data_IF_241413848629
#
_entry.id   IF_241413848629
#
_cell.length_a   1.000
_cell.length_b   1.000
_cell.length_c   1.000
_cell.angle_alpha   90.00
_cell.angle_beta   90.00
_cell.angle_gamma   90.00
#
_symmetry.space_group_name_H-M   'P 1'
#
loop_
_entity.id
_entity.type
_entity.pdbx_description
1 polymer ?
#
# COMPACT_ATOMS: atom_id res chain seq x y z
N UNK A 1 29.92 -25.89 55.31
CA UNK A 1 30.24 -24.55 55.85
C UNK A 1 30.53 -23.21 54.77
N UNK A 2 30.74 -22.52 53.65
CA UNK A 2 31.83 -22.07 53.36
C UNK A 2 30.97 -20.57 52.50
N UNK A 3 30.62 -19.96 53.03
CA UNK A 3 31.47 -18.80 52.88
C UNK A 3 31.23 -17.64 51.42
N UNK A 4 30.68 -16.92 51.52
CA UNK A 4 30.58 -16.16 50.87
C UNK A 4 31.86 -15.28 50.06
N UNK A 5 31.82 -15.15 48.49
CA UNK A 5 32.93 -13.78 47.96
C UNK A 5 32.02 -12.72 47.06
N UNK A 6 32.10 -11.85 47.74
CA UNK A 6 31.86 -10.57 47.17
C UNK A 6 32.98 -10.17 46.14
N UNK A 7 32.59 -9.16 45.06
CA UNK A 7 34.32 -8.68 44.20
C UNK A 7 33.61 -7.15 43.75
N UNK A 8 33.69 -6.62 43.99
CA UNK A 8 33.42 -5.45 42.97
C UNK A 8 34.80 -4.79 42.34
N UNK A 9 34.72 -4.62 41.22
CA UNK A 9 35.51 -3.83 40.49
C UNK A 9 35.40 -2.64 39.13
N UNK A 10 34.63 -2.10 39.01
CA UNK A 10 35.23 -1.15 38.06
C UNK A 10 35.12 -1.38 36.92
N UNK A 11 34.28 -0.73 35.99
CA UNK A 11 34.86 0.15 34.28
C UNK A 11 35.70 -0.12 33.58
N UNK A 12 34.96 -0.56 32.46
CA UNK A 12 35.42 -0.77 31.04
C UNK A 12 34.51 -0.41 30.17
N UNK A 13 34.20 1.02 29.11
CA UNK A 13 33.95 1.36 28.61
C UNK A 13 34.49 0.40 27.22
N UNK A 14 33.37 -0.48 26.62
CA UNK A 14 33.45 -0.84 25.56
C UNK A 14 32.28 -0.19 24.53
N UNK A 15 33.19 0.45 23.61
CA UNK A 15 32.78 1.21 22.39
C UNK A 15 32.16 -0.83 21.42
N UNK A 16 30.83 -0.70 21.46
CA UNK A 16 30.87 -1.16 20.04
C UNK A 16 30.19 -0.48 18.93
N UNK A 17 30.52 -0.03 17.79
CA UNK A 17 30.58 0.02 16.69
C UNK A 17 29.96 -0.95 15.75
N UNK A 18 28.95 -1.08 15.43
CA UNK A 18 28.06 -2.22 14.35
C UNK A 18 27.21 -1.65 14.09
N UNK A 19 27.15 -0.97 13.24
CA UNK A 19 25.62 -0.51 12.52
C UNK A 19 25.42 -1.60 11.48
N UNK A 20 23.91 -1.67 11.61
CA UNK A 20 23.24 -2.30 10.89
C UNK A 20 21.88 -1.32 10.10
N UNK A 21 22.37 -0.50 9.60
CA UNK A 21 21.64 0.04 8.24
C UNK A 21 20.53 -1.04 7.18
N UNK A 22 19.56 -0.96 7.90
CA UNK A 22 18.38 -1.49 6.99
C UNK A 22 16.96 -0.69 7.00
N UNK A 23 17.33 0.67 6.70
CA UNK A 23 16.32 1.39 6.30
C UNK A 23 16.81 2.21 5.41
N UNK A 24 16.47 2.17 4.74
CA UNK A 24 16.02 3.11 3.42
C UNK A 24 16.24 2.04 1.86
N UNK A 25 14.97 2.13 1.73
CA UNK A 25 14.54 2.12 0.44
C UNK A 25 13.02 2.43 -0.31
N UNK A 26 13.09 4.27 -0.17
CA UNK A 26 11.88 4.77 -1.27
C UNK A 26 12.60 5.89 -0.88
N UNK A 27 13.49 6.28 -1.97
CA UNK A 27 13.69 7.69 -2.63
C UNK A 27 13.55 7.45 -3.83
N UNK A 28 12.39 8.79 -3.80
CA UNK A 28 11.57 9.36 -4.81
C UNK A 28 12.87 9.86 -5.76
N UNK A 29 12.20 10.05 -7.13
CA UNK A 29 13.13 10.61 -8.52
C UNK A 29 12.62 12.08 -8.06
N UNK A 30 13.46 12.51 -7.93
CA UNK A 30 13.53 14.17 -8.04
C UNK A 30 13.57 14.61 -9.46
N UNK A 31 12.07 15.08 -9.71
CA UNK A 31 12.73 15.50 -11.52
C UNK A 31 12.62 16.83 -11.13
N UNK A 32 14.01 17.22 -11.74
CA UNK A 32 14.75 18.81 -11.57
C UNK A 32 14.35 19.60 -12.81
N UNK A 33 13.31 20.45 -13.10
CA UNK A 33 12.56 21.56 -13.93
C UNK A 33 13.39 22.77 -13.46
N UNK A 34 14.57 22.97 -13.59
CA UNK A 34 15.08 24.25 -14.04
C UNK A 34 14.25 25.45 -14.68
N UNK A 35 13.34 26.37 -14.19
CA UNK A 35 12.66 26.69 -14.94
C UNK A 35 12.90 28.17 -13.59
N UNK A 36 13.33 29.20 -14.49
CA UNK A 36 13.25 30.49 -14.19
C UNK A 36 11.76 31.39 -14.20
N UNK A 37 11.96 31.70 -13.20
CA UNK A 37 10.27 32.40 -13.15
C UNK A 37 10.35 33.80 -14.03
N UNK A 38 9.55 33.80 -14.31
CA UNK A 38 8.82 34.74 -15.41
C UNK A 38 7.83 35.33 -14.67
N UNK A 39 8.06 37.21 -13.85
CA UNK A 39 7.08 37.38 -13.35
C UNK A 39 6.07 38.03 -14.02
N UNK A 40 4.68 37.85 -13.95
CA UNK A 40 4.01 38.43 -14.21
C UNK A 40 2.71 38.85 -12.91
N UNK A 41 2.29 39.83 -12.65
CA UNK A 41 1.61 40.70 -11.35
C UNK A 41 -0.42 39.73 -11.78
N UNK A 42 -0.94 39.68 -10.81
CA UNK A 42 -2.34 40.42 -10.65
C UNK A 42 -2.88 39.14 -10.24
N UNK A 43 -3.56 38.66 -9.44
CA UNK A 43 -5.08 38.45 -9.27
C UNK A 43 -4.59 37.49 -7.57
N UNK A 44 -4.51 37.89 -6.54
CA UNK A 44 -4.84 37.54 -5.31
C UNK A 44 -6.52 36.96 -5.35
N UNK A 45 -6.41 35.95 -5.36
CA UNK A 45 -8.03 35.48 -5.51
C UNK A 45 -7.16 34.28 -4.14
N UNK A 46 -7.65 34.36 -3.30
CA UNK A 46 -6.96 33.75 -1.62
C UNK A 46 -8.25 32.67 -2.12
N UNK A 47 -7.01 31.09 -2.32
CA UNK A 47 -7.81 30.47 -2.93
C UNK A 47 -8.23 29.62 -1.20
N UNK A 48 -9.55 29.63 -0.77
CA UNK A 48 -10.28 29.23 0.06
C UNK A 48 -10.22 28.00 0.34
N UNK A 49 -8.80 27.22 0.59
CA UNK A 49 -8.80 25.88 1.16
C UNK A 49 -10.04 25.16 1.99
N UNK A 50 -11.06 25.03 1.03
CA UNK A 50 -12.64 24.21 1.65
C UNK A 50 -11.61 22.82 2.06
N UNK A 51 -10.89 22.90 3.33
CA UNK A 51 -10.80 21.42 3.93
C UNK A 51 -11.66 20.32 3.44
N UNK A 52 -11.36 19.89 1.93
CA UNK A 52 -12.59 18.37 2.11
C UNK A 52 -12.69 17.46 3.35
N UNK A 53 -13.82 16.56 3.53
CA UNK A 53 -13.51 16.78 5.45
C UNK A 53 -13.14 15.50 5.04
N UNK A 54 -11.77 15.02 5.50
CA UNK A 54 -10.71 14.15 5.49
C UNK A 54 -11.37 12.87 6.50
N UNK A 55 -12.00 11.83 5.71
CA UNK A 55 -12.71 10.86 6.13
C UNK A 55 -11.93 9.52 6.68
N UNK A 56 -11.67 8.83 7.27
CA UNK A 56 -11.17 7.94 7.79
C UNK A 56 -12.38 6.91 7.60
N UNK A 57 -11.48 5.98 7.10
CA UNK A 57 -12.45 4.21 7.10
C UNK A 57 -12.07 4.03 8.07
N UNK A 58 -12.53 2.60 8.77
CA UNK A 58 -12.52 1.77 9.76
C UNK A 58 -11.44 1.04 9.38
N UNK A 59 -10.45 0.57 10.79
CA UNK A 59 -9.24 0.06 10.65
C UNK A 59 -9.12 -1.67 9.99
N UNK A 60 -8.12 -2.14 9.21
CA UNK A 60 -8.80 -3.33 8.93
C UNK A 60 -8.32 -4.36 10.26
N UNK A 61 -9.40 -5.05 9.93
CA UNK A 61 -10.06 -6.23 11.68
C UNK A 61 -8.84 -7.38 10.96
N UNK A 62 -8.49 -7.75 9.60
CA UNK A 62 -7.06 -8.95 9.25
C UNK A 62 -6.10 -7.98 8.43
N UNK A 63 -4.73 -8.53 9.07
CA UNK A 63 -3.49 -7.87 8.21
C UNK A 63 -2.72 -8.96 7.61
N UNK A 64 -2.89 -10.29 8.15
CA UNK A 64 -2.17 -11.61 7.78
C UNK A 64 -2.98 -12.47 6.81
N UNK A 65 -2.69 -13.00 6.06
CA UNK A 65 -3.45 -13.84 4.66
C UNK A 65 -3.13 -15.10 4.02
N UNK A 66 -3.04 -15.89 3.46
CA UNK A 66 -2.36 -17.29 3.42
C UNK A 66 -1.72 -17.21 2.22
N UNK A 67 -2.86 -16.56 1.25
CA UNK A 67 -2.58 -16.44 -0.12
C UNK A 67 -3.37 -14.97 -0.50
N UNK A 68 -3.00 -14.38 -1.66
CA UNK A 68 -3.00 -13.36 -2.63
C UNK A 68 -5.03 -13.41 -2.58
N UNK A 69 -5.67 -14.25 -2.68
CA UNK A 69 -7.23 -14.57 -3.23
C UNK A 69 -7.74 -14.38 -1.86
N UNK A 70 -7.50 -15.07 -0.40
CA UNK A 70 -7.95 -14.46 1.08
C UNK A 70 -7.72 -13.41 0.83
N UNK A 71 -6.53 -12.59 0.80
CA UNK A 71 -7.21 -11.40 1.15
C UNK A 71 -7.28 -10.27 0.06
N UNK A 72 -7.73 -10.43 -1.55
CA UNK A 72 -8.37 -9.96 -2.26
C UNK A 72 -9.91 -10.21 -1.75
N UNK A 73 -9.92 -11.34 -1.42
CA UNK A 73 -11.86 -11.96 -0.84
C UNK A 73 -12.16 -10.48 0.58
N UNK A 74 -10.92 -10.27 1.59
CA UNK A 74 -11.32 -10.06 2.33
C UNK A 74 -11.21 -8.36 2.26
N UNK A 75 -10.39 -7.60 1.35
CA UNK A 75 -10.07 -6.86 1.07
C UNK A 75 -11.27 -5.58 0.24
N UNK A 76 -12.08 -6.66 -0.81
CA UNK A 76 -13.38 -6.72 -1.34
C UNK A 76 -14.72 -6.45 -0.48
N UNK A 77 -14.37 -7.49 0.73
CA UNK A 77 -15.89 -6.81 1.60
C UNK A 77 -15.38 -5.74 2.13
N UNK A 78 -14.46 -5.75 2.84
CA UNK A 78 -14.21 -4.44 3.27
C UNK A 78 -14.08 -3.05 2.93
N UNK A 79 -13.75 -3.17 1.07
CA UNK A 79 -14.23 -1.86 0.48
C UNK A 79 -15.65 -1.68 0.48
N UNK A 80 -16.56 -2.61 0.57
CA UNK A 80 -18.03 -2.73 0.35
C UNK A 80 -18.27 -2.39 1.55
N UNK A 81 -17.83 -2.77 2.99
CA UNK A 81 -18.57 -2.33 3.65
C UNK A 81 -18.27 -0.85 4.44
N UNK A 82 -16.82 -0.59 3.89
CA UNK A 82 -16.67 1.12 4.13
C UNK A 82 -16.71 1.84 2.90
N UNK A 83 -17.27 1.64 1.83
CA UNK A 83 -17.95 2.33 0.93
C UNK A 83 -16.50 2.88 0.29
N UNK A 84 -15.35 2.34 -0.04
CA UNK A 84 -14.25 2.54 -0.44
C UNK A 84 -13.63 1.75 -1.78
N UNK A 85 -12.84 2.51 -2.75
CA UNK A 85 -12.35 1.77 -4.10
C UNK A 85 -10.86 1.74 -4.15
N UNK A 86 -10.40 0.63 -4.14
CA UNK A 86 -8.98 0.42 -4.25
C UNK A 86 -8.72 -0.02 -5.60
N UNK A 87 -7.47 0.75 -6.59
CA UNK A 87 -7.20 0.02 -7.25
C UNK A 87 -5.24 -0.07 -7.09
N UNK A 88 -4.92 -1.32 -7.65
CA UNK A 88 -3.94 -2.25 -7.82
C UNK A 88 -2.81 -1.25 -8.68
N UNK A 89 -2.07 0.07 -7.84
CA UNK A 89 -0.52 1.08 -8.71
C UNK A 89 0.58 0.56 -9.03
N UNK A 90 0.70 -0.72 -8.10
CA UNK A 90 2.14 -1.32 -8.68
C UNK A 90 2.06 -2.65 -7.56
N UNK A 91 2.53 -3.60 -9.22
CA UNK A 91 2.95 -4.88 -8.30
C UNK A 91 4.37 -5.01 -8.92
N UNK A 92 5.04 -5.97 -7.86
CA UNK A 92 6.44 -6.68 -8.12
C UNK A 92 6.27 -7.94 -7.90
N UNK A 93 7.09 -8.95 -9.41
CA UNK A 93 7.16 -10.33 -9.11
C UNK A 93 8.11 -10.76 -8.16
N UNK A 94 8.31 -12.30 -7.63
CA UNK A 94 8.58 -12.97 -6.80
C UNK A 94 9.80 -13.07 -7.14
N UNK A 95 9.82 -13.50 -8.49
CA UNK A 95 11.05 -13.90 -9.90
C UNK A 95 11.90 -12.48 -9.25
N UNK A 96 11.38 -11.51 -9.79
CA UNK A 96 12.10 -10.41 -9.81
C UNK A 96 12.91 -10.10 -8.56
N UNK A 97 12.59 -10.47 -7.28
CA UNK A 97 13.05 -10.26 -5.94
C UNK A 97 14.16 -11.01 -5.49
N UNK A 98 13.60 -12.55 -5.66
CA UNK A 98 14.61 -13.75 -5.60
C UNK A 98 15.57 -13.62 -6.35
N UNK A 99 15.79 -12.98 -8.05
CA UNK A 99 16.64 -12.58 -8.70
C UNK A 99 17.83 -11.26 -7.98
N UNK A 100 16.92 -10.85 -7.60
CA UNK A 100 18.18 -9.59 -6.89
C UNK A 100 18.74 -9.79 -5.32
N UNK A 101 18.23 -10.58 -4.58
CA UNK A 101 18.60 -11.40 -3.43
C UNK A 101 19.55 -12.30 -4.08
N UNK A 102 19.72 -13.21 -4.62
CA UNK A 102 20.45 -14.01 -5.30
C UNK A 102 21.71 -13.14 -5.88
N UNK A 103 21.49 -12.33 -6.70
CA UNK A 103 22.49 -11.40 -7.59
C UNK A 103 23.56 -10.24 -6.29
N UNK A 104 22.64 -10.37 -5.07
CA UNK A 104 23.50 -9.49 -4.10
C UNK A 104 24.31 -10.32 -3.13
N UNK A 105 23.98 -11.79 -3.08
CA UNK A 105 24.26 -12.64 -2.26
C UNK A 105 23.65 -12.52 -0.45
N UNK A 106 22.09 -11.62 -1.05
CA UNK A 106 21.79 -11.40 0.47
C UNK A 106 21.21 -12.62 1.35
N UNK A 107 21.04 -13.29 2.32
CA UNK A 107 20.54 -14.00 3.44
C UNK A 107 19.29 -14.35 3.42
N UNK A 108 18.58 -13.25 3.38
CA UNK A 108 16.74 -13.36 3.06
C UNK A 108 16.38 -14.57 2.57
N UNK A 109 15.76 -15.10 2.79
CA UNK A 109 15.31 -16.61 2.59
C UNK A 109 13.99 -16.31 1.00
N UNK A 110 14.36 -16.58 0.17
CA UNK A 110 13.79 -17.07 -1.03
C UNK A 110 12.08 -16.88 -0.94
N UNK A 111 11.95 -16.50 -2.04
CA UNK A 111 10.03 -16.47 -2.12
C UNK A 111 9.45 -17.28 -2.88
N UNK A 112 8.76 -18.86 -2.51
CA UNK A 112 8.31 -19.55 -3.64
C UNK A 112 8.06 -18.76 -4.94
N UNK A 113 7.81 -19.11 -6.12
CA UNK A 113 6.80 -18.55 -6.99
C UNK A 113 5.24 -18.48 -7.44
N UNK A 114 5.15 -19.73 -6.71
CA UNK A 114 3.47 -19.82 -6.56
C UNK A 114 2.73 -18.86 -6.10
N UNK A 115 3.80 -17.85 -5.23
CA UNK A 115 2.93 -16.29 -4.82
C UNK A 115 2.98 -15.35 -5.83
N UNK A 116 3.22 -15.91 -7.15
CA UNK A 116 3.37 -14.77 -8.39
C UNK A 116 3.89 -13.10 -7.91
N UNK A 117 3.24 -12.56 -7.00
CA UNK A 117 3.55 -11.46 -6.93
C UNK A 117 3.91 -11.03 -5.33
N UNK A 118 5.38 -10.75 -5.35
CA UNK A 118 5.94 -10.17 -3.88
C UNK A 118 5.03 -9.22 -3.00
N UNK A 119 4.78 -8.47 -3.63
CA UNK A 119 4.43 -7.12 -3.22
C UNK A 119 3.19 -6.33 -4.12
N UNK A 120 2.04 -5.46 -3.33
CA UNK A 120 0.47 -4.62 -4.42
C UNK A 120 1.04 -3.62 -3.38
N UNK A 121 0.95 -2.42 -4.22
CA UNK A 121 0.50 -1.16 -3.64
C UNK A 121 -0.74 -0.95 -4.49
N UNK A 122 -1.81 -0.66 -3.13
CA UNK A 122 -3.19 -0.73 -3.43
C UNK A 122 -3.04 0.92 -3.46
N UNK A 123 -3.90 1.72 -4.37
CA UNK A 123 -4.38 2.96 -3.72
C UNK A 123 -5.85 3.40 -4.27
N UNK A 124 -6.12 4.32 -3.62
CA UNK A 124 -7.92 5.20 -3.75
C UNK A 124 -7.71 5.16 -5.35
N UNK A 125 -9.16 4.90 -5.71
CA UNK A 125 -9.12 5.32 -7.63
C UNK A 125 -9.21 6.52 -7.70
N UNK A 126 -9.57 7.24 -6.69
CA UNK A 126 -9.15 9.16 -6.58
C UNK A 126 -7.86 9.31 -6.26
N UNK A 127 -6.30 8.81 -6.07
CA UNK A 127 -5.05 8.77 -5.78
C UNK A 127 -4.52 9.34 -7.35
N UNK A 128 -3.96 10.35 -7.14
CA UNK A 128 -3.48 11.06 -8.66
C UNK A 128 -4.04 12.35 -8.74
N UNK A 129 -3.11 13.17 -9.66
CA UNK A 129 -3.77 14.40 -9.92
C UNK A 129 -4.43 14.36 -11.19
N UNK A 130 -5.89 14.88 -11.46
CA UNK A 130 -6.68 14.62 -12.51
C UNK A 130 -6.08 15.76 -13.71
N UNK A 131 -5.51 15.63 -14.82
CA UNK A 131 -5.02 16.27 -16.23
C UNK A 131 -6.22 16.37 -17.29
N UNK A 132 -7.06 17.88 -16.91
CA UNK A 132 -7.98 18.05 -17.32
C UNK A 132 -7.63 18.21 -19.18
N UNK A 133 -8.54 17.77 -19.95
CA UNK A 133 -7.92 17.29 -22.07
C UNK A 133 -8.89 18.24 -22.57
N UNK A 134 -9.44 18.83 -22.14
CA UNK A 134 -10.67 20.26 -22.25
C UNK A 134 -11.77 21.25 -21.65
N UNK A 135 -12.21 22.26 -22.29
CA UNK A 135 -12.69 22.97 -21.54
C UNK A 135 -14.30 22.44 -21.09
N UNK A 136 -14.56 21.61 -21.60
CA UNK A 136 -16.06 20.94 -20.64
C UNK A 136 -15.94 20.31 -19.72
N UNK A 137 -16.97 20.66 -19.34
CA UNK A 137 -17.25 20.13 -17.89
C UNK A 137 -18.12 18.89 -18.25
N UNK A 138 -17.36 17.39 -17.71
CA UNK A 138 -18.45 16.02 -18.03
C UNK A 138 -19.12 15.72 -16.86
N UNK A 139 -20.09 15.07 -16.70
CA UNK A 139 -21.26 14.31 -15.56
C UNK A 139 -20.51 13.35 -15.07
N UNK A 140 -20.51 12.92 -13.68
CA UNK A 140 -19.71 12.66 -12.75
C UNK A 140 -18.09 12.86 -12.28
N UNK A 141 -18.45 14.06 -12.08
CA UNK A 141 -16.94 14.51 -11.61
C UNK A 141 -16.55 14.36 -10.03
N UNK A 142 -17.36 13.31 -9.20
CA UNK A 142 -16.73 12.81 -8.22
C UNK A 142 -16.02 11.26 -8.23
N UNK A 143 -16.12 10.95 -9.00
CA UNK A 143 -15.26 9.35 -9.54
C UNK A 143 -14.28 9.70 -9.70
N UNK A 144 -13.26 11.02 -10.46
CA UNK A 144 -11.78 11.59 -10.60
C UNK A 144 -11.18 11.77 -9.26
N UNK A 145 -10.03 11.63 -10.42
CA UNK A 145 -8.67 11.82 -9.40
C UNK A 145 -8.36 12.91 -8.29
N UNK A 146 -9.10 12.72 -7.43
CA UNK A 146 -8.50 14.17 -6.06
C UNK A 146 -7.53 14.66 -5.47
N UNK A 147 -5.93 13.39 -5.90
CA UNK A 147 -4.77 13.60 -5.06
C UNK A 147 -5.21 12.49 -4.04
N UNK A 148 -6.02 12.00 -3.48
CA UNK A 148 -6.37 10.97 -2.23
C UNK A 148 -5.05 10.00 -2.27
N UNK A 149 -4.66 10.46 -1.10
CA UNK A 149 -3.52 9.56 -0.08
C UNK A 149 -3.65 8.42 0.39
N UNK A 150 -5.06 7.98 0.05
CA UNK A 150 -5.06 6.36 0.90
C UNK A 150 -4.89 5.58 0.30
N UNK A 151 -4.26 4.09 1.08
CA UNK A 151 -3.19 3.45 0.52
C UNK A 151 -2.57 2.24 1.28
N UNK A 152 -3.06 1.19 0.33
CA UNK A 152 -2.59 0.42 0.98
C UNK A 152 -1.67 -0.78 0.62
N UNK A 153 -0.49 -1.29 1.86
CA UNK A 153 0.94 -2.04 0.96
C UNK A 153 0.71 -3.62 1.66
N UNK A 154 0.45 -4.30 0.66
CA UNK A 154 0.60 -5.73 1.23
C UNK A 154 2.26 -6.36 0.75
N UNK A 155 2.72 -7.47 1.20
CA UNK A 155 3.95 -8.19 1.15
C UNK A 155 3.84 -9.22 1.21
N UNK A 156 4.51 -10.12 0.81
CA UNK A 156 5.04 -11.75 1.27
C UNK A 156 6.09 -11.40 2.36
N UNK A 157 5.84 -11.91 3.58
CA UNK A 157 6.72 -12.05 4.74
C UNK A 157 7.13 -13.50 5.08
N UNK A 158 8.29 -13.45 6.08
CA UNK A 158 8.17 -14.81 6.76
C UNK A 158 7.87 -14.30 8.17
N UNK A 159 6.75 -14.77 8.48
CA UNK A 159 6.11 -15.03 9.71
C UNK A 159 6.23 -15.88 11.05
N UNK A 160 6.86 -16.93 10.54
CA UNK A 160 7.80 -18.43 11.32
C UNK A 160 8.58 -19.09 10.71
N UNK A 161 9.41 -20.08 11.39
CA UNK A 161 10.37 -20.61 10.71
C UNK A 161 11.57 -20.22 10.93
N UNK A 162 12.45 -21.29 10.47
CA UNK A 162 13.74 -21.34 10.83
C UNK A 162 14.17 -20.66 8.96
N UNK A 163 15.94 -20.19 9.07
CA UNK A 163 16.47 -19.79 7.82
C UNK A 163 16.13 -21.17 7.45
N UNK A 164 15.60 -22.35 7.53
CA UNK A 164 16.23 -23.63 6.47
C UNK A 164 14.91 -23.69 5.89
N UNK A 165 13.81 -23.49 6.92
CA UNK A 165 11.89 -23.64 6.50
C UNK A 165 11.91 -22.69 7.13
N UNK A 166 11.63 -21.61 5.90
CA UNK A 166 10.91 -19.88 6.16
C UNK A 166 9.20 -20.30 6.30
N UNK A 167 8.79 -19.96 7.23
CA UNK A 167 6.99 -20.06 6.66
C UNK A 167 6.49 -18.68 6.66
N UNK A 168 5.74 -18.34 4.70
CA UNK A 168 5.31 -17.24 4.84
C UNK A 168 4.06 -17.01 4.24
N UNK A 169 3.94 -15.64 4.90
CA UNK A 169 2.27 -15.36 4.68
C UNK A 169 2.05 -14.03 3.76
N UNK A 170 1.31 -13.48 3.24
CA UNK A 170 0.80 -12.17 3.18
C UNK A 170 0.83 -11.18 4.17
N UNK A 171 1.06 -10.31 4.49
CA UNK A 171 1.21 -9.16 5.71
C UNK A 171 0.83 -8.03 4.45
N UNK A 172 0.02 -7.34 5.17
CA UNK A 172 -0.48 -5.42 5.33
C UNK A 172 0.47 -4.81 6.64
N UNK A 173 1.37 -4.47 5.49
CA UNK A 173 2.60 -3.66 5.94
C UNK A 173 2.32 -2.20 5.90
N UNK A 174 1.30 -1.38 5.39
CA UNK A 174 1.08 -0.04 5.41
C UNK A 174 -0.77 -0.35 5.18
N UNK A 175 -1.25 0.75 6.59
CA UNK A 175 -2.70 1.15 5.81
C UNK A 175 -2.94 2.38 6.29
N UNK A 176 -2.54 3.51 4.71
CA UNK A 176 -3.40 5.01 4.93
C UNK A 176 -5.25 4.87 4.79
N UNK A 177 -5.59 5.05 5.58
CA UNK A 177 -6.82 4.89 5.51
C UNK A 177 -7.84 6.32 5.65
N UNK A 178 -6.89 7.10 5.89
CA UNK A 178 -7.24 8.89 5.53
C UNK A 178 -7.63 9.03 4.06
N UNK A 179 -8.73 9.44 3.90
CA UNK A 179 -9.56 10.07 2.57
C UNK A 179 -9.83 11.28 2.62
N UNK A 180 -9.57 12.40 1.46
CA UNK A 180 -9.47 13.59 1.21
C UNK A 180 -11.09 14.13 0.83
N UNK A 181 -11.84 13.00 0.64
CA UNK A 181 -13.63 13.02 -0.34
C UNK A 181 -14.10 11.88 0.97
N UNK A 182 -15.38 12.13 0.41
CA UNK A 182 -15.97 11.04 1.73
C UNK A 182 -16.49 10.02 0.82
N UNK A 183 -16.68 8.96 1.86
CA UNK A 183 -16.88 7.69 1.66
C UNK A 183 -18.81 7.54 1.95
N UNK A 184 -18.98 7.23 0.63
CA UNK A 184 -20.92 7.46 1.00
C UNK A 184 -21.05 5.82 0.35
N UNK A 185 -22.18 5.45 0.29
CA UNK A 185 -23.21 4.18 -0.60
C UNK A 185 -22.97 4.88 -1.98
N UNK A 186 -23.52 5.83 -1.86
CA UNK A 186 -23.84 6.90 -3.74
C UNK A 186 -22.49 6.68 -4.38
N UNK A 187 -21.54 6.92 -3.46
CA UNK A 187 -20.23 7.18 -4.55
C UNK A 187 -19.68 6.16 -4.14
N UNK A 188 -19.84 5.16 -3.94
CA UNK A 188 -19.90 3.55 -4.43
C UNK A 188 -19.96 2.75 -5.31
N UNK A 189 -21.25 2.86 -5.00
CA UNK A 189 -21.69 2.42 -6.54
C UNK A 189 -21.57 2.91 -8.20
N UNK A 190 -21.44 4.33 -7.68
CA UNK A 190 -21.09 4.89 -9.04
C UNK A 190 -19.54 4.26 -9.56
N UNK A 191 -18.55 3.23 -8.63
CA UNK A 191 -17.32 2.64 -9.50
C UNK A 191 -17.63 1.99 -10.04
N UNK A 192 -16.95 1.79 -11.60
CA UNK A 192 -17.00 0.97 -12.43
C UNK A 192 -17.28 -0.87 -11.82
N UNK A 193 -16.10 -0.74 -11.05
CA UNK A 193 -15.82 -2.41 -10.41
C UNK A 193 -17.00 -2.75 -9.63
N UNK A 194 -18.04 -1.73 -9.17
CA UNK A 194 -19.38 -2.21 -8.64
C UNK A 194 -20.38 -2.63 -9.20
N UNK A 195 -20.28 -1.18 -10.08
CA UNK A 195 -21.35 -1.50 -11.35
C UNK A 195 -21.59 -2.50 -12.76
N UNK A 196 -20.02 -2.79 -12.94
CA UNK A 196 -20.25 -4.32 -13.79
C UNK A 196 -20.24 -5.59 -13.27
N UNK A 197 -20.17 -5.60 -11.69
CA UNK A 197 -20.36 -6.68 -10.78
C UNK A 197 -21.37 -7.73 -11.32
N UNK A 198 -21.12 -8.80 -11.41
CA UNK A 198 -22.29 -10.10 -12.09
C UNK A 198 -22.53 -10.50 -10.61
N UNK A 199 -23.57 -10.71 -10.96
CA UNK A 199 -24.81 -11.97 -9.64
C UNK A 199 -23.87 -12.89 -9.75
N UNK A 200 -23.42 -13.64 -8.59
CA UNK A 200 -22.71 -14.56 -8.05
C UNK A 200 -23.21 -16.25 -9.19
N UNK A 201 -24.61 -16.11 -9.50
CA UNK A 201 -25.37 -17.03 -10.37
C UNK A 201 -25.13 -16.87 -11.74
N UNK A 202 -25.00 -15.42 -12.37
CA UNK A 202 -24.71 -15.04 -13.70
C UNK A 202 -23.65 -15.45 -13.98
N UNK A 203 -22.48 -15.34 -12.94
CA UNK A 203 -20.83 -15.59 -13.42
C UNK A 203 -21.11 -17.23 -13.64
N UNK A 204 -21.39 -18.06 -13.05
CA UNK A 204 -21.75 -19.59 -12.72
C UNK A 204 -22.35 -20.17 -14.41
N UNK A 205 -23.90 -19.57 -14.56
CA UNK A 205 -24.02 -19.55 -15.88
C UNK A 205 -23.00 -19.55 -17.26
N UNK A 206 -22.17 -18.42 -16.93
CA UNK A 206 -21.35 -17.97 -18.22
C UNK A 206 -20.15 -18.41 -18.00
N UNK A 207 -19.60 -19.63 -17.10
CA UNK A 207 -18.70 -20.57 -16.94
C UNK A 207 -19.13 -21.73 -17.00
N UNK A 208 -20.29 -22.35 -16.88
CA UNK A 208 -20.74 -23.51 -17.61
C UNK A 208 -21.01 -23.56 -19.39
N UNK A 209 -21.13 -22.17 -20.25
CA UNK A 209 -21.10 -21.54 -21.49
C UNK A 209 -19.72 -21.67 -22.07
N UNK A 210 -18.96 -22.38 -21.38
CA UNK A 210 -17.27 -21.95 -21.95
C UNK A 210 -16.91 -23.08 -22.48
#
# INVERSE_FOLDING_TARGET
MYSIRTGVYTGIQVRVASGSSFEKFAKRREWSVDRVPHRSAGSTLLRLMMTAPATTATALGQTQFDSWESFHAYLNAYMAQTYQSFRIRTNNKVQERNRKIKKQNATAPLIPEEWIWYNKTLVCTHAGSYKTRGKGKRPRQEVRSTECCAQINACVRVVNGSTHDPVFALCVTTAKLQHNHPLTLSNYEQYSSVRTALAPSMVETVDVLR
#
